data_IF_802548587854
#
_entry.id   IF_802548587854
#
_cell.length_a   1.000
_cell.length_b   1.000
_cell.length_c   1.000
_cell.angle_alpha   90.00
_cell.angle_beta   90.00
_cell.angle_gamma   90.00
#
_symmetry.space_group_name_H-M   'P 1'
#
loop_
_entity.id
_entity.type
_entity.pdbx_description
1 polymer ?
#
# COMPACT_ATOMS: atom_id res chain seq x y z
N UNK A 1 -1.35 5.33 16.23
CA UNK A 1 -2.63 4.33 16.97
C UNK A 1 -3.91 5.49 16.73
N UNK A 2 -3.92 5.97 17.61
CA UNK A 2 -4.95 7.19 18.00
C UNK A 2 -5.77 7.68 16.97
N UNK A 3 -5.26 7.57 15.78
CA UNK A 3 -5.06 8.63 14.64
C UNK A 3 -6.47 7.63 13.56
N UNK A 4 -6.61 6.21 14.01
CA UNK A 4 -7.22 5.19 13.15
C UNK A 4 -6.56 5.20 11.46
N UNK A 5 -5.23 5.28 11.37
CA UNK A 5 -4.20 4.65 10.13
C UNK A 5 -4.09 3.16 10.11
N UNK A 6 -4.00 2.65 8.87
CA UNK A 6 -4.16 1.39 8.91
C UNK A 6 -2.49 0.58 9.22
N UNK A 7 -1.44 1.84 8.58
CA UNK A 7 -0.08 1.64 9.03
C UNK A 7 0.60 2.73 9.52
N UNK A 8 1.71 3.22 10.45
CA UNK A 8 2.32 4.20 10.13
C UNK A 8 3.52 3.70 9.56
N UNK A 9 4.44 4.71 9.23
CA UNK A 9 5.80 5.10 8.32
C UNK A 9 6.65 5.31 9.07
N UNK A 10 7.60 5.04 9.76
CA UNK A 10 9.09 5.71 10.70
C UNK A 10 9.98 5.59 9.37
N UNK A 11 10.30 7.21 9.58
CA UNK A 11 11.61 7.41 8.05
C UNK A 11 12.97 7.39 9.06
N UNK A 12 13.36 6.63 8.44
CA UNK A 12 14.98 7.06 8.33
C UNK A 12 15.87 7.72 7.12
N UNK A 13 14.69 7.71 6.06
CA UNK A 13 15.41 8.93 5.11
C UNK A 13 15.13 10.54 5.13
N UNK A 14 14.51 10.57 3.94
CA UNK A 14 14.88 12.07 3.78
C UNK A 14 14.12 13.18 4.71
N UNK A 15 13.45 12.41 5.90
CA UNK A 15 12.65 13.52 6.78
C UNK A 15 14.06 13.51 8.20
N UNK A 16 14.74 12.75 7.49
CA UNK A 16 16.12 12.83 9.00
C UNK A 16 17.41 13.51 8.06
N UNK A 17 18.19 14.81 8.85
CA UNK A 17 19.46 15.38 8.43
C UNK A 17 20.42 14.06 8.43
N UNK A 18 21.48 14.40 7.77
CA UNK A 18 22.76 13.55 7.99
C UNK A 18 23.14 13.32 9.03
N UNK A 19 23.15 13.94 9.88
CA UNK A 19 23.85 14.29 11.14
C UNK A 19 22.88 14.00 11.97
N UNK A 20 21.97 13.14 12.05
CA UNK A 20 20.68 12.00 12.97
C UNK A 20 20.70 11.05 12.38
N UNK A 21 21.17 10.30 11.77
CA UNK A 21 20.79 9.35 10.85
C UNK A 21 21.17 8.21 12.34
N UNK A 22 21.91 8.28 12.77
CA UNK A 22 22.16 6.93 13.61
C UNK A 22 21.31 7.46 15.05
N UNK A 23 20.92 8.59 15.68
CA UNK A 23 19.78 8.70 16.48
C UNK A 23 18.65 8.50 16.05
N UNK A 24 17.89 8.88 14.68
CA UNK A 24 17.02 8.23 14.56
C UNK A 24 16.72 6.71 13.97
N UNK A 25 17.84 6.23 13.69
CA UNK A 25 17.93 4.53 13.89
C UNK A 25 17.87 4.11 14.91
N UNK A 26 18.30 4.33 16.12
CA UNK A 26 18.33 3.93 17.37
C UNK A 26 16.60 4.34 18.18
N UNK A 27 16.00 5.72 17.58
CA UNK A 27 14.89 6.20 18.06
C UNK A 27 13.82 5.08 17.51
N UNK A 28 13.66 4.67 16.11
CA UNK A 28 13.04 4.01 15.27
C UNK A 28 13.07 2.65 15.59
N UNK A 29 14.20 1.91 16.25
CA UNK A 29 14.61 0.48 16.98
C UNK A 29 13.22 0.51 18.11
N UNK A 30 13.94 1.75 19.20
CA UNK A 30 13.05 1.83 20.46
C UNK A 30 12.00 1.86 20.23
N UNK A 31 11.22 2.49 19.46
CA UNK A 31 9.70 2.57 18.81
C UNK A 31 9.20 1.22 18.88
N UNK A 32 9.51 0.59 17.55
CA UNK A 32 9.14 -0.64 17.45
C UNK A 32 9.46 -1.86 18.42
N UNK A 33 10.57 -1.93 19.81
CA UNK A 33 10.46 -2.73 20.62
C UNK A 33 9.84 -2.28 21.58
N UNK A 34 9.36 -0.63 22.17
CA UNK A 34 8.53 -0.39 23.24
C UNK A 34 7.25 -0.18 23.32
N UNK A 35 7.27 -0.23 21.96
CA UNK A 35 5.32 1.11 21.79
C UNK A 35 4.83 -0.34 21.21
N UNK A 36 3.33 -0.97 21.74
CA UNK A 36 2.64 -1.46 21.38
C UNK A 36 2.07 -0.94 20.12
N UNK A 37 1.98 -0.72 18.96
CA UNK A 37 1.68 -0.33 17.72
C UNK A 37 0.25 -1.55 17.80
N UNK A 38 -0.79 -0.92 17.34
CA UNK A 38 -2.00 -1.27 17.02
C UNK A 38 -2.41 -1.35 15.74
N UNK A 39 -1.18 -0.64 14.19
CA UNK A 39 -1.26 -0.63 13.77
C UNK A 39 -0.36 -1.72 12.99
N UNK A 40 -0.43 -1.28 11.43
CA UNK A 40 0.81 -2.21 10.69
C UNK A 40 2.20 -1.20 10.72
N UNK A 41 3.49 -1.76 10.97
CA UNK A 41 4.42 -0.65 11.04
C UNK A 41 5.49 -0.49 10.14
N UNK A 42 5.83 0.16 9.33
CA UNK A 42 6.57 0.30 8.12
C UNK A 42 7.76 0.96 8.40
N UNK A 43 9.19 0.66 7.81
CA UNK A 43 10.13 1.70 7.87
C UNK A 43 10.47 2.19 6.96
N UNK A 44 10.49 3.01 6.47
CA UNK A 44 11.38 3.66 5.07
C UNK A 44 13.17 3.65 5.56
N UNK A 45 13.28 2.81 4.95
CA UNK A 45 15.19 2.77 5.17
C UNK A 45 15.83 3.89 4.34
N UNK A 46 17.14 3.88 4.03
CA UNK A 46 18.39 4.66 3.57
C UNK A 46 18.25 3.70 2.24
N UNK A 47 18.27 4.50 1.09
CA UNK A 47 18.66 3.98 -0.25
C UNK A 47 19.67 2.94 -0.37
N UNK A 48 19.76 1.53 -0.97
CA UNK A 48 20.91 0.49 -1.22
C UNK A 48 22.27 1.36 -0.72
N UNK A 49 22.35 2.30 -2.42
CA UNK A 49 23.59 3.23 -2.44
C UNK A 49 24.14 3.99 -1.51
N UNK A 50 22.90 4.67 -0.64
CA UNK A 50 23.65 5.17 0.63
C UNK A 50 24.85 5.44 1.41
N UNK A 51 25.06 4.25 1.75
CA UNK A 51 26.27 3.73 2.20
C UNK A 51 25.57 3.26 3.92
N UNK A 52 24.18 3.50 3.79
CA UNK A 52 23.62 3.76 5.40
C UNK A 52 22.46 2.41 5.28
N UNK A 53 21.68 2.44 4.23
CA UNK A 53 21.20 0.97 4.76
C UNK A 53 21.70 -0.42 5.00
N UNK A 54 22.64 -0.58 4.86
CA UNK A 54 22.97 -1.91 6.00
C UNK A 54 22.87 -1.91 7.02
N UNK A 55 23.25 -0.69 8.01
CA UNK A 55 22.98 -0.46 9.53
C UNK A 55 21.96 -0.20 9.72
N UNK A 56 21.06 0.40 8.76
CA UNK A 56 19.32 0.67 9.23
C UNK A 56 18.98 -1.24 9.21
N UNK A 57 19.04 -1.68 8.64
CA UNK A 57 18.68 -3.06 8.16
C UNK A 57 19.14 -3.79 9.28
N UNK A 58 20.73 -3.67 10.38
CA UNK A 58 20.93 -4.63 11.01
C UNK A 58 20.02 -4.46 12.52
N UNK A 59 19.65 -2.62 12.54
CA UNK A 59 19.21 -2.38 13.77
C UNK A 59 17.53 -2.45 13.74
N UNK A 60 16.66 -2.73 12.38
CA UNK A 60 15.70 -2.52 12.20
C UNK A 60 14.87 -3.77 12.20
N UNK A 61 15.03 -4.88 11.19
CA UNK A 61 15.31 -6.25 10.71
C UNK A 61 14.82 -7.35 12.26
N UNK A 62 15.49 -6.68 13.39
CA UNK A 62 15.55 -7.46 14.64
C UNK A 62 14.30 -7.63 15.03
N UNK A 63 13.38 -6.01 14.88
CA UNK A 63 12.82 -5.43 15.62
C UNK A 63 11.47 -6.45 15.10
N UNK A 64 11.60 -6.69 13.54
CA UNK A 64 9.94 -7.53 13.18
C UNK A 64 8.81 -6.26 12.48
N UNK A 65 9.40 -5.55 12.02
CA UNK A 65 8.06 -4.58 11.62
C UNK A 65 7.46 -5.19 10.22
N UNK A 66 6.23 -4.50 10.14
CA UNK A 66 5.75 -5.50 8.87
C UNK A 66 6.38 -5.39 8.01
N UNK A 67 6.74 -4.24 7.52
CA UNK A 67 7.44 -3.91 6.02
C UNK A 67 8.29 -2.98 6.45
N UNK A 68 9.30 -3.20 4.79
CA UNK A 68 10.58 -2.20 5.00
C UNK A 68 10.01 -1.42 3.31
N UNK A 69 9.82 -0.40 3.71
CA UNK A 69 10.21 0.80 2.88
C UNK A 69 11.09 1.36 1.62
N UNK A 70 11.64 0.60 0.56
CA UNK A 70 12.62 0.97 -0.14
C UNK A 70 12.69 2.18 -1.11
N UNK A 71 13.29 3.46 -0.68
CA UNK A 71 13.16 4.29 -1.25
C UNK A 71 14.03 4.18 -2.59
N UNK A 72 13.84 5.41 -3.96
CA UNK A 72 14.46 5.48 -5.61
C UNK A 72 14.82 3.52 -6.00
N UNK A 73 13.51 2.96 -5.88
CA UNK A 73 13.97 1.74 -6.10
C UNK A 73 13.59 1.74 -7.70
N UNK A 74 14.88 1.20 -8.86
CA UNK A 74 15.08 1.06 -10.23
C UNK A 74 14.77 0.00 -10.08
N UNK A 75 14.94 -1.11 -10.00
CA UNK A 75 15.04 -2.52 -10.59
C UNK A 75 14.80 -3.75 -9.75
N UNK A 76 14.37 -4.59 -10.46
CA UNK A 76 14.37 -6.05 -9.79
C UNK A 76 15.73 -6.46 -9.03
N UNK A 77 16.63 -6.35 -9.36
CA UNK A 77 17.86 -6.35 -8.69
C UNK A 77 18.23 -6.16 -7.15
N UNK A 78 17.63 -4.42 -6.67
CA UNK A 78 17.83 -4.05 -5.52
C UNK A 78 16.87 -4.87 -4.96
N UNK A 79 15.38 -5.57 -5.26
CA UNK A 79 15.04 -6.15 -4.49
C UNK A 79 15.73 -7.81 -4.29
N UNK A 80 16.01 -7.99 -4.78
CA UNK A 80 16.64 -9.40 -4.79
C UNK A 80 17.75 -9.22 -4.06
N UNK A 81 18.73 -8.19 -3.94
CA UNK A 81 20.01 -7.56 -3.07
C UNK A 81 18.94 -7.52 -1.63
N UNK A 82 18.39 -6.39 -1.33
CA UNK A 82 17.68 -6.21 0.13
C UNK A 82 16.68 -7.95 0.67
N UNK A 83 16.05 -8.88 -0.31
CA UNK A 83 16.26 -10.10 0.10
C UNK A 83 16.62 -10.55 0.37
N UNK A 84 17.66 -11.05 -0.28
CA UNK A 84 19.14 -11.37 0.28
C UNK A 84 19.76 -11.16 1.58
N UNK A 85 19.91 -10.09 1.53
CA UNK A 85 19.77 -9.10 3.28
C UNK A 85 18.93 -9.31 4.29
N UNK A 86 18.05 -9.25 4.16
CA UNK A 86 17.07 -9.66 5.05
C UNK A 86 16.86 -11.22 5.34
N UNK A 87 17.14 -11.83 4.27
CA UNK A 87 17.32 -13.57 4.68
C UNK A 87 18.22 -14.10 5.93
N UNK A 88 19.60 -13.21 5.28
CA UNK A 88 20.32 -13.71 6.59
C UNK A 88 20.35 -13.11 7.43
N UNK A 89 19.64 -11.31 8.03
CA UNK A 89 19.48 -11.28 9.60
C UNK A 89 18.46 -11.88 10.22
N UNK A 90 17.52 -11.87 9.15
CA UNK A 90 16.08 -13.03 9.99
C UNK A 90 16.63 -14.54 10.52
N UNK A 91 17.52 -14.81 9.91
CA UNK A 91 17.77 -16.22 9.73
C UNK A 91 19.46 -16.26 11.36
N UNK A 92 20.01 -14.93 11.53
CA UNK A 92 20.79 -14.82 12.26
C UNK A 92 19.96 -14.89 13.75
N UNK A 93 19.05 -13.86 13.78
CA UNK A 93 17.47 -13.60 14.81
C UNK A 93 16.63 -14.76 15.26
N UNK A 94 16.61 -16.30 14.77
CA UNK A 94 15.90 -17.28 15.03
C UNK A 94 14.71 -16.71 14.10
N UNK A 95 14.29 -15.62 13.20
CA UNK A 95 13.33 -15.11 12.87
C UNK A 95 12.80 -15.86 11.59
N UNK A 96 11.60 -16.08 11.73
CA UNK A 96 10.79 -16.63 10.39
C UNK A 96 11.27 -16.04 8.91
N UNK A 97 11.34 -16.76 8.14
CA UNK A 97 11.98 -16.52 6.82
C UNK A 97 10.59 -15.86 6.18
N UNK A 98 10.73 -14.88 5.57
CA UNK A 98 9.72 -14.10 4.65
C UNK A 98 9.23 -13.43 6.06
N UNK A 99 9.09 -13.02 7.19
CA UNK A 99 8.58 -12.03 8.10
C UNK A 99 8.29 -10.60 7.92
N UNK A 100 9.59 -10.00 7.49
CA UNK A 100 9.66 -9.18 6.44
C UNK A 100 9.04 -8.31 5.64
N UNK A 101 7.94 -7.86 5.30
CA UNK A 101 7.91 -7.96 3.73
C UNK A 101 8.42 -6.91 3.06
N UNK A 102 8.07 -6.14 1.90
CA UNK A 102 8.38 -4.98 1.46
C UNK A 102 7.70 -4.24 0.72
N UNK A 103 8.05 -2.85 0.52
CA UNK A 103 7.14 -1.95 0.12
C UNK A 103 8.27 -1.17 -1.18
N UNK A 104 8.31 -1.30 -2.28
CA UNK A 104 9.36 -0.45 -3.22
C UNK A 104 8.86 1.00 -3.15
N UNK A 105 9.17 2.12 -3.25
CA UNK A 105 8.97 3.09 -3.55
C UNK A 105 9.22 3.72 -4.76
N UNK A 106 8.23 3.92 -5.82
CA UNK A 106 8.81 3.83 -7.44
C UNK A 106 8.75 5.42 -7.49
N UNK A 107 9.74 6.39 -7.37
CA UNK A 107 9.68 7.40 -7.37
C UNK A 107 10.93 8.83 -8.39
N UNK A 108 10.92 7.59 -9.69
CA UNK A 108 11.60 7.86 -10.40
C UNK A 108 11.10 7.62 -11.76
N UNK A 109 11.28 7.88 -12.82
CA UNK A 109 10.75 7.62 -14.32
C UNK A 109 11.45 5.92 -14.51
N UNK A 110 12.43 5.98 -14.54
CA UNK A 110 12.89 4.07 -14.21
C UNK A 110 12.51 3.05 -13.78
N UNK A 111 12.24 3.86 -12.12
CA UNK A 111 11.28 3.03 -11.73
C UNK A 111 10.17 2.48 -11.90
N UNK A 112 9.02 3.48 -12.40
CA UNK A 112 7.74 3.20 -12.92
C UNK A 112 7.51 2.57 -14.06
N UNK A 113 8.77 2.85 -15.10
CA UNK A 113 9.19 1.98 -16.33
C UNK A 113 9.21 0.24 -15.98
N UNK A 114 10.03 0.01 -14.72
CA UNK A 114 9.99 -0.85 -14.10
C UNK A 114 9.41 -1.84 -13.59
N UNK A 115 8.01 -1.03 -12.82
CA UNK A 115 7.42 -1.61 -11.86
C UNK A 115 7.08 -3.13 -12.03
N UNK A 116 6.38 -3.52 -12.76
CA UNK A 116 5.70 -5.04 -12.73
C UNK A 116 7.35 -5.73 -12.04
N UNK A 117 8.28 -5.74 -13.11
CA UNK A 117 9.98 -6.48 -12.76
C UNK A 117 10.04 -6.64 -11.42
N UNK A 118 9.66 -5.04 -10.76
CA UNK A 118 10.19 -5.28 -8.89
C UNK A 118 9.06 -5.49 -8.56
N UNK A 119 8.07 -5.41 -9.00
CA UNK A 119 6.88 -6.24 -8.16
C UNK A 119 6.48 -7.75 -8.01
N UNK A 120 7.12 -8.02 -8.92
CA UNK A 120 7.31 -9.75 -8.95
C UNK A 120 9.15 -10.45 -8.99
N UNK A 121 10.01 -9.77 -8.02
CA UNK A 121 11.25 -9.54 -7.53
C UNK A 121 11.50 -10.27 -6.47
N UNK A 122 10.21 -10.37 -6.03
CA UNK A 122 10.52 -11.23 -4.27
C UNK A 122 8.90 -11.73 -3.92
N UNK A 123 8.60 -12.45 -3.26
CA UNK A 123 7.36 -13.13 -2.73
C UNK A 123 7.17 -12.00 -0.86
N UNK A 124 8.05 -11.54 -0.82
CA UNK A 124 8.39 -10.75 0.12
C UNK A 124 7.55 -9.49 0.00
N UNK A 125 7.17 -8.87 -1.10
CA UNK A 125 6.78 -7.64 -2.12
C UNK A 125 5.10 -7.61 -1.47
N UNK A 126 4.76 -6.92 -0.57
CA UNK A 126 3.29 -6.17 -0.22
C UNK A 126 2.55 -5.82 -0.99
N UNK A 127 3.20 -4.52 -1.57
CA UNK A 127 2.68 -3.85 -2.74
C UNK A 127 3.67 -2.93 -3.39
N UNK A 128 3.60 -1.70 -4.25
CA UNK A 128 4.04 -1.00 -4.68
C UNK A 128 3.77 0.85 -4.51
N UNK A 129 4.59 0.97 -3.99
CA UNK A 129 4.11 2.71 -3.43
C UNK A 129 4.36 3.75 -4.31
N UNK A 130 3.47 4.45 -4.68
CA UNK A 130 3.96 5.51 -5.49
C UNK A 130 4.42 7.14 -4.94
N UNK A 131 5.69 7.37 -4.99
CA UNK A 131 6.18 8.82 -4.44
C UNK A 131 6.16 10.24 -5.61
N UNK A 132 5.00 10.91 -5.28
CA UNK A 132 4.86 11.98 -6.81
C UNK A 132 5.68 13.09 -6.71
N UNK A 133 6.47 13.56 -5.54
CA UNK A 133 7.28 14.48 -5.52
C UNK A 133 8.54 14.08 -6.18
N UNK A 134 9.32 13.47 -5.53
CA UNK A 134 10.39 12.82 -6.09
C UNK A 134 10.38 12.45 -7.96
N UNK A 135 9.52 12.15 -7.81
CA UNK A 135 9.09 11.52 -9.88
C UNK A 135 8.91 12.62 -10.49
N UNK A 136 8.11 13.23 -9.71
CA UNK A 136 7.91 14.90 -10.71
C UNK A 136 9.42 15.67 -10.63
N UNK A 137 10.01 15.54 -9.98
CA UNK A 137 11.55 16.16 -9.88
C UNK A 137 12.12 15.51 -10.95
N UNK A 138 12.28 14.27 -10.54
CA UNK A 138 12.94 13.16 -11.80
C UNK A 138 12.00 13.34 -13.53
N UNK A 139 10.71 13.61 -13.29
CA UNK A 139 10.62 14.17 -14.62
C UNK A 139 10.62 15.42 -15.03
N UNK A 140 11.51 16.06 -14.20
CA UNK A 140 11.46 17.37 -14.41
C UNK A 140 10.20 18.36 -15.07
N UNK A 141 9.13 18.37 -14.16
CA UNK A 141 8.20 19.33 -14.16
C UNK A 141 7.54 19.46 -12.71
N UNK A 142 6.50 19.90 -12.33
CA UNK A 142 6.28 21.19 -11.25
C UNK A 142 4.95 19.81 -10.90
N UNK A 143 4.54 20.09 -9.76
CA UNK A 143 3.76 18.98 -8.80
C UNK A 143 2.62 19.68 -8.74
N UNK A 144 1.70 19.18 -9.38
CA UNK A 144 0.17 20.24 -9.28
C UNK A 144 -0.63 19.39 -8.39
N UNK A 145 -1.71 20.10 -7.93
CA UNK A 145 -3.11 19.86 -7.28
C UNK A 145 -3.81 19.01 -7.65
N UNK A 146 -4.13 19.08 -9.27
CA UNK A 146 -4.78 18.08 -10.36
C UNK A 146 -3.92 16.82 -10.38
N UNK A 147 -2.60 16.94 -10.40
CA UNK A 147 -1.39 14.96 -10.07
C UNK A 147 -1.58 15.10 -11.78
N UNK A 148 -2.30 15.65 -13.02
CA UNK A 148 -2.13 14.93 -14.56
C UNK A 148 -0.51 14.58 -14.58
N UNK A 149 0.57 15.44 -14.49
CA UNK A 149 1.49 15.20 -14.65
C UNK A 149 2.38 13.65 -14.08
N UNK A 150 1.27 12.80 -13.00
CA UNK A 150 1.73 11.55 -12.46
C UNK A 150 0.74 10.87 -13.19
N UNK A 151 -0.05 11.13 -13.79
CA UNK A 151 -1.04 9.72 -14.42
C UNK A 151 -1.04 8.80 -14.80
N UNK A 152 0.00 8.85 -15.91
CA UNK A 152 0.68 7.82 -16.49
C UNK A 152 1.44 6.61 -15.27
N UNK A 153 2.01 7.50 -14.77
CA UNK A 153 2.58 7.25 -13.25
C UNK A 153 1.67 5.81 -12.46
N UNK A 154 0.83 6.49 -12.29
CA UNK A 154 -0.38 6.13 -11.24
C UNK A 154 -0.81 4.79 -12.10
N UNK A 155 -1.20 4.86 -12.85
CA UNK A 155 -2.14 3.98 -13.97
C UNK A 155 -0.55 2.81 -14.07
N UNK A 156 0.56 3.16 -14.42
CA UNK A 156 1.94 2.21 -14.90
C UNK A 156 1.27 1.18 -13.39
N UNK A 157 1.97 1.58 -12.06
CA UNK A 157 1.82 1.14 -10.81
C UNK A 157 0.89 0.04 -10.64
N UNK A 158 -0.22 0.90 -10.90
CA UNK A 158 -1.75 -0.08 -10.44
C UNK A 158 -1.62 -1.39 -11.56
N UNK A 159 -1.35 -0.97 -12.78
CA UNK A 159 -1.12 -1.99 -13.84
C UNK A 159 -0.60 -3.02 -13.29
N UNK A 160 0.55 -2.90 -12.85
CA UNK A 160 2.13 -3.45 -12.58
C UNK A 160 2.00 -4.19 -10.71
N UNK A 161 1.66 -3.68 -10.00
CA UNK A 161 0.91 -3.87 -8.89
C UNK A 161 -0.08 -5.38 -9.31
N UNK A 162 -1.43 -5.39 -9.99
CA UNK A 162 -2.29 -6.79 -10.37
C UNK A 162 -1.92 -7.32 -11.16
N UNK A 163 -0.81 -7.10 -11.77
CA UNK A 163 -0.43 -8.34 -12.70
C UNK A 163 0.91 -9.20 -11.75
N UNK A 164 1.11 -8.18 -11.04
CA UNK A 164 2.42 -9.33 -10.52
C UNK A 164 1.14 -9.74 -8.84
N UNK A 165 0.01 -9.79 -8.61
CA UNK A 165 -0.95 -9.63 -7.51
C UNK A 165 -0.60 -9.46 -5.86
N UNK A 166 -0.01 -8.30 -6.06
CA UNK A 166 0.40 -7.76 -4.68
C UNK A 166 -0.67 -6.05 -5.03
N UNK A 167 -0.30 -4.95 -3.80
CA UNK A 167 -1.16 -4.19 -3.96
C UNK A 167 -0.41 -2.67 -4.30
N UNK A 168 -1.25 -1.92 -4.33
CA UNK A 168 -0.40 -0.39 -5.05
C UNK A 168 -1.56 0.72 -3.97
N UNK A 169 -0.19 1.51 -3.50
CA UNK A 169 -0.54 2.25 -2.72
C UNK A 169 -0.14 3.92 -3.15
N UNK A 170 -0.88 5.31 -3.02
CA UNK A 170 -0.98 6.19 -4.06
C UNK A 170 0.23 7.33 -3.11
N UNK A 171 0.48 8.35 -3.66
CA UNK A 171 1.29 9.03 -3.54
C UNK A 171 0.66 10.23 -1.90
N UNK A 172 1.08 10.69 -1.15
CA UNK A 172 0.51 11.70 -0.37
C UNK A 172 0.02 12.76 -1.38
N UNK A 173 -1.21 13.71 -0.42
CA UNK A 173 -1.58 15.15 -1.23
C UNK A 173 -0.95 15.67 0.02
N UNK A 174 -0.17 16.98 -0.77
CA UNK A 174 1.10 17.76 0.08
C UNK A 174 0.00 19.22 0.12
N UNK A 175 -0.64 19.16 0.10
CA UNK A 175 -2.08 20.79 0.51
C UNK A 175 -2.53 20.27 1.84
N UNK A 176 -2.12 19.84 3.47
CA UNK A 176 -2.69 19.77 4.42
C UNK A 176 -3.95 20.77 4.71
N UNK A 177 -3.62 22.24 4.46
CA UNK A 177 -5.06 22.76 4.16
C UNK A 177 -6.50 22.64 3.53
N UNK A 178 -6.23 21.60 2.41
CA UNK A 178 -7.07 21.78 1.39
C UNK A 178 -7.91 20.23 1.43
N UNK A 179 -8.55 20.20 2.32
CA UNK A 179 -9.55 18.92 2.23
C UNK A 179 -10.28 18.68 1.37
N UNK A 180 -10.87 19.76 0.20
CA UNK A 180 -11.73 19.40 -0.79
C UNK A 180 -11.04 18.89 -1.85
N UNK A 181 -9.61 19.32 -1.98
CA UNK A 181 -8.64 18.79 -3.12
C UNK A 181 -8.29 17.25 -2.62
N UNK A 182 -8.13 17.10 -1.18
CA UNK A 182 -7.94 16.04 -0.75
C UNK A 182 -8.95 14.50 -0.98
N UNK A 183 -9.89 15.13 -1.07
CA UNK A 183 -10.76 14.09 -1.28
C UNK A 183 -11.21 13.63 -2.59
N UNK A 184 -11.15 15.03 -3.53
CA UNK A 184 -10.86 14.51 -5.05
C UNK A 184 -9.78 13.32 -5.36
N UNK A 185 -8.74 13.98 -4.99
CA UNK A 185 -7.03 13.63 -5.04
C UNK A 185 -7.58 11.62 -4.86
N UNK A 186 -8.29 11.34 -3.40
CA UNK A 186 -8.54 10.21 -3.02
C UNK A 186 -9.00 9.49 -3.65
N UNK A 187 -10.57 9.96 -4.21
CA UNK A 187 -11.30 9.32 -4.92
C UNK A 187 -10.83 8.83 -6.21
N UNK A 188 -10.00 9.87 -6.83
CA UNK A 188 -9.46 9.26 -8.04
C UNK A 188 -8.52 8.39 -8.28
N UNK A 189 -7.18 8.75 -7.04
CA UNK A 189 -6.70 7.35 -6.88
C UNK A 189 -7.66 5.70 -6.63
N UNK A 190 -8.73 6.37 -5.86
CA UNK A 190 -9.80 4.70 -5.86
C UNK A 190 -9.45 4.31 -7.12
N UNK A 191 -10.38 5.41 -7.78
CA UNK A 191 -11.01 5.16 -9.14
C UNK A 191 -10.26 4.57 -10.33
N UNK A 192 -8.73 4.39 -10.01
CA UNK A 192 -7.24 4.15 -10.81
C UNK A 192 -7.36 2.42 -10.20
N UNK A 193 -7.85 2.04 -9.06
CA UNK A 193 -6.94 0.89 -8.82
C UNK A 193 -6.50 0.63 -7.67
N UNK A 194 -5.66 1.86 -6.85
CA UNK A 194 -5.37 2.12 -5.64
C UNK A 194 -6.24 1.02 -4.58
N UNK A 195 -5.37 0.57 -3.72
CA UNK A 195 -5.97 0.24 -2.22
C UNK A 195 -5.81 1.06 -0.92
N UNK A 196 -4.65 1.85 -1.37
CA UNK A 196 -4.63 2.95 -0.08
C UNK A 196 -3.89 4.10 -0.78
N UNK A 197 -3.66 5.22 0.27
CA UNK A 197 -2.90 6.57 0.12
C UNK A 197 -2.22 7.18 1.26
N UNK A 198 -0.86 7.25 0.88
CA UNK A 198 -0.13 8.20 2.15
C UNK A 198 -1.02 9.26 2.38
N UNK A 199 -0.41 9.21 3.86
CA UNK A 199 -0.54 10.80 4.39
C UNK A 199 0.48 11.06 5.00
N UNK A 200 1.34 12.34 4.80
CA UNK A 200 1.63 13.13 5.50
C UNK A 200 1.22 14.32 6.66
N UNK A 201 0.12 14.34 7.04
CA UNK A 201 -0.61 14.72 8.00
C UNK A 201 -1.81 13.88 8.96
N UNK A 202 -1.65 13.98 10.23
CA UNK A 202 -2.89 13.23 11.10
C UNK A 202 -4.25 13.60 9.92
N UNK A 203 -4.23 15.11 10.15
CA UNK A 203 -5.76 15.20 9.63
C UNK A 203 -6.41 15.04 8.53
N UNK A 204 -5.64 14.36 7.50
CA UNK A 204 -5.98 13.68 6.04
C UNK A 204 -6.45 11.77 6.37
N UNK A 205 -6.40 11.73 7.44
CA UNK A 205 -6.43 10.06 7.92
C UNK A 205 -7.97 9.81 7.43
N UNK A 206 -9.01 10.44 8.57
CA UNK A 206 -10.48 10.15 8.42
C UNK A 206 -10.81 10.19 7.01
N UNK A 207 -10.48 11.57 6.00
CA UNK A 207 -11.30 11.58 4.68
C UNK A 207 -10.29 10.65 3.72
N UNK A 208 -9.08 10.03 4.39
CA UNK A 208 -8.73 9.11 3.12
C UNK A 208 -9.36 7.45 3.59
N UNK A 209 -9.87 7.37 4.86
CA UNK A 209 -10.24 6.17 5.22
C UNK A 209 -11.61 6.48 4.63
N UNK A 210 -12.42 7.35 4.61
CA UNK A 210 -13.49 7.14 4.26
C UNK A 210 -14.31 7.10 2.67
N UNK A 211 -13.08 7.46 2.21
CA UNK A 211 -12.73 7.27 0.58
C UNK A 211 -12.12 5.55 0.46
N UNK A 212 -11.74 5.30 0.67
CA UNK A 212 -11.16 3.87 0.80
C UNK A 212 -12.11 3.10 1.38
N UNK A 213 -12.76 3.26 2.22
CA UNK A 213 -13.57 2.43 2.96
C UNK A 213 -14.80 1.99 2.34
N UNK A 214 -15.25 0.70 2.11
CA UNK A 214 -16.45 0.45 0.90
C UNK A 214 -17.99 1.46 1.68
N UNK A 215 -18.81 2.20 1.17
CA UNK A 215 -19.87 2.73 1.36
C UNK A 215 -21.13 1.26 1.98
N UNK A 216 -21.72 1.67 2.53
CA UNK A 216 -23.42 1.16 2.95
C UNK A 216 -24.00 0.47 2.17
N UNK A 217 -24.04 1.77 0.90
CA UNK A 217 -24.93 1.28 -0.70
C UNK A 217 -24.10 0.58 -1.70
N UNK A 218 -23.14 0.36 -1.16
CA UNK A 218 -21.81 -0.70 -2.14
C UNK A 218 -21.58 -2.34 -1.46
N UNK A 219 -21.91 -1.95 -0.21
CA UNK A 219 -22.28 -3.16 0.56
C UNK A 219 -23.24 -3.73 0.32
N UNK A 220 -24.50 -2.70 0.52
CA UNK A 220 -25.98 -3.59 0.07
C UNK A 220 -25.89 -3.99 -1.72
N UNK A 221 -25.20 -3.46 -2.42
CA UNK A 221 -25.29 -3.67 -3.73
C UNK A 221 -24.59 -5.12 -3.62
N UNK A 222 -23.48 -5.61 -3.56
CA UNK A 222 -22.80 -6.37 -3.47
C UNK A 222 -23.25 -7.89 -2.93
N UNK A 223 -23.99 -7.37 -1.63
CA UNK A 223 -25.02 -8.40 -0.81
C UNK A 223 -25.87 -9.06 -2.00
N UNK A 224 -26.48 -8.05 -3.03
CA UNK A 224 -28.05 -8.52 -3.52
C UNK A 224 -27.03 -9.04 -4.86
N UNK A 225 -25.56 -8.74 -5.48
CA UNK A 225 -25.22 -9.46 -6.49
C UNK A 225 -25.01 -11.12 -6.12
N UNK A 226 -24.44 -10.93 -5.19
CA UNK A 226 -24.05 -12.32 -4.67
C UNK A 226 -25.45 -13.48 -4.49
N UNK A 227 -26.38 -12.78 -3.72
CA UNK A 227 -27.88 -13.79 -3.67
C UNK A 227 -28.41 -13.78 -4.87
N UNK A 228 -28.31 -12.68 -5.94
CA UNK A 228 -28.94 -13.01 -7.32
C UNK A 228 -27.82 -13.87 -7.89
N UNK A 229 -26.69 -14.06 -8.06
CA UNK A 229 -26.07 -15.50 -8.15
C UNK A 229 -26.49 -16.69 -8.30
N UNK A 230 -26.42 -16.76 -6.73
CA UNK A 230 -26.51 -17.56 -5.96
C UNK A 230 -27.96 -18.45 -6.47
N UNK A 231 -28.81 -17.62 -6.49
CA UNK A 231 -30.68 -17.83 -7.19
C UNK A 231 -30.14 -18.25 -8.30
N UNK A 232 -29.48 -17.73 -8.97
CA UNK A 232 -29.53 -18.16 -10.92
C UNK A 232 -29.08 -19.73 -10.76
N UNK A 233 -27.84 -19.24 -10.04
CA UNK A 233 -27.42 -21.23 -9.77
C UNK A 233 -27.83 -22.12 -9.57
N UNK A 234 -29.31 -22.13 -8.46
CA UNK A 234 -30.15 -22.44 -8.19
C UNK A 234 -30.98 -23.16 -9.10
N UNK A 235 -31.41 -22.07 -10.07
CA UNK A 235 -32.38 -22.30 -11.10
C UNK A 235 -31.31 -22.56 -12.28
N UNK A 236 -30.29 -23.29 -12.21
CA UNK A 236 -29.54 -23.79 -13.77
C UNK A 236 -29.56 -22.30 -14.87
N UNK A 237 -29.71 -20.95 -14.07
CA UNK A 237 -29.54 -19.87 -15.19
C UNK A 237 -28.11 -19.67 -15.25
N UNK A 238 -26.92 -19.37 -16.39
CA UNK A 238 -25.89 -18.52 -16.73
C UNK A 238 -25.77 -17.35 -16.43
N UNK A 239 -26.70 -16.58 -16.75
CA UNK A 239 -26.79 -14.64 -16.96
C UNK A 239 -28.24 -14.37 -15.75
N UNK A 240 -27.96 -13.29 -15.58
CA UNK A 240 -28.44 -12.81 -14.55
C UNK A 240 -28.92 -11.08 -14.98
N UNK A 241 -30.14 -10.50 -14.47
CA UNK A 241 -29.90 -9.25 -15.02
C UNK A 241 -30.24 -8.35 -12.93
N UNK A 242 -29.84 -7.42 -13.01
CA UNK A 242 -29.95 -6.96 -11.24
C UNK A 242 -30.84 -5.19 -12.01
N UNK A 243 -31.31 -5.00 -11.24
CA UNK A 243 -31.56 -2.80 -11.43
C UNK A 243 -31.57 -2.79 -12.92
N UNK A 244 -31.61 -3.95 -13.81
CA UNK A 244 -31.54 -3.59 -15.53
C UNK A 244 -30.26 -4.23 -16.12
N UNK A 245 -29.26 -4.03 -15.31
CA UNK A 245 -27.75 -4.18 -15.36
C UNK A 245 -27.68 -6.01 -15.59
N UNK A 246 -26.78 -6.28 -16.77
CA UNK A 246 -26.05 -7.88 -16.31
C UNK A 246 -25.39 -8.17 -15.70
N UNK A 247 -25.60 -8.86 -14.49
CA UNK A 247 -24.76 -9.74 -13.71
C UNK A 247 -23.61 -10.47 -14.45
N UNK A 248 -21.89 -10.13 -14.76
CA UNK A 248 -21.04 -11.12 -15.14
C UNK A 248 -20.30 -11.49 -13.97
N UNK A 249 -19.31 -12.22 -14.15
CA UNK A 249 -18.29 -12.40 -13.39
C UNK A 249 -16.90 -11.72 -12.82
N UNK A 250 -16.66 -10.32 -13.66
CA UNK A 250 -16.18 -9.32 -13.25
C UNK A 250 -17.27 -8.32 -12.35
N UNK A 251 -18.31 -8.35 -12.16
CA UNK A 251 -18.98 -7.74 -11.51
C UNK A 251 -18.98 -8.90 -9.76
N UNK A 252 -19.60 -9.92 -10.20
CA UNK A 252 -19.53 -10.90 -9.33
C UNK A 252 -18.41 -10.75 -8.29
N UNK A 253 -16.63 -10.74 -9.13
CA UNK A 253 -15.54 -10.99 -8.03
C UNK A 253 -15.30 -9.35 -7.42
N UNK A 254 -15.77 -7.97 -8.03
CA UNK A 254 -16.22 -6.96 -7.29
C UNK A 254 -16.98 -7.08 -6.34
N UNK A 255 -18.00 -7.89 -6.27
CA UNK A 255 -19.21 -8.02 -4.83
C UNK A 255 -18.21 -8.56 -3.80
N UNK A 256 -17.61 -9.79 -4.45
CA UNK A 256 -16.73 -10.22 -3.08
C UNK A 256 -15.81 -9.40 -2.72
N UNK A 257 -14.68 -8.92 -3.30
CA UNK A 257 -13.73 -7.79 -2.66
C UNK A 257 -14.59 -6.56 -1.74
N UNK A 258 -15.41 -6.34 -2.17
CA UNK A 258 -16.12 -5.01 -1.52
C UNK A 258 -16.77 -5.95 -0.09
N UNK A 259 -16.85 -7.03 0.06
CA UNK A 259 -17.92 -7.89 1.12
C UNK A 259 -16.34 -7.93 1.86
N UNK A 260 -15.46 -8.26 1.31
CA UNK A 260 -14.39 -9.22 2.00
C UNK A 260 -13.63 -7.86 2.91
N UNK A 261 -13.67 -6.64 2.01
CA UNK A 261 -13.26 -5.62 2.47
C UNK A 261 -13.99 -4.86 3.71
N UNK A 262 -14.96 -4.64 3.70
CA UNK A 262 -16.25 -4.39 5.07
C UNK A 262 -16.19 -5.60 5.95
N UNK A 263 -16.02 -7.17 5.67
CA UNK A 263 -15.67 -7.36 6.43
C UNK A 263 -14.08 -7.08 7.62
N UNK A 264 -13.29 -7.37 6.88
CA UNK A 264 -11.99 -7.09 7.64
C UNK A 264 -12.03 -5.71 8.15
N UNK A 265 -12.75 -4.41 8.04
CA UNK A 265 -13.27 -3.21 8.58
C UNK A 265 -14.56 -3.37 9.48
N UNK A 266 -14.93 -4.44 9.81
CA UNK A 266 -15.71 -4.99 10.75
C UNK A 266 -16.98 -3.94 10.35
N UNK A 267 -17.18 -3.45 9.28
CA UNK A 267 -18.73 -2.89 8.65
C UNK A 267 -19.74 -3.99 8.68
N UNK A 268 -19.40 -5.16 8.42
CA UNK A 268 -20.74 -6.08 8.70
C UNK A 268 -19.65 -7.26 9.19
N UNK A 269 -20.96 -7.70 9.68
CA UNK A 269 -21.00 -8.86 10.94
C UNK A 269 -20.42 -10.23 10.45
N UNK A 270 -19.25 -10.60 10.54
CA UNK A 270 -18.31 -12.09 10.42
C UNK A 270 -19.34 -12.90 10.91
N UNK A 271 -19.43 -13.83 9.57
CA UNK A 271 -20.26 -14.90 9.84
C UNK A 271 -19.00 -15.75 10.35
N UNK A 272 -18.55 -16.07 11.55
CA UNK A 272 -17.73 -16.91 12.42
C UNK A 272 -18.35 -18.12 11.86
N UNK A 273 -17.39 -18.57 10.96
CA UNK A 273 -17.29 -19.74 10.55
C UNK A 273 -16.31 -20.90 11.36
N UNK A 274 -17.32 -21.49 12.94
CA UNK A 274 -16.33 -22.24 13.55
C UNK A 274 -16.59 -23.34 12.95
N UNK A 275 -15.12 -23.69 13.57
CA UNK A 275 -14.54 -25.67 13.29
C UNK A 275 -14.19 -25.42 11.76
#
# INVERSE_FOLDING_TARGET
DALGADAVILDLEDAVSPQEKDAARILVRNALSLMGFSCQTVVRINALDSGLCQQDLEEIVPQGPTALMLPKTTSAQQIQQLDAAVSRLEQSHGMPLGKVQFIPLLETALGVENAFSIAAASSRILGLFLGGEDLTADLRCKRTKEGKEIDYARQRVVCAARAAGVEAFDTPFTDVNDDGGLWEDARYAKSLGFTGKASISPRHVPGINAVFSPTQAEIAYAQEVLAAIDEAKRQGRGAISLHGKMIDAPIVTRARQTLASAQILGLIGGETHGN
#
